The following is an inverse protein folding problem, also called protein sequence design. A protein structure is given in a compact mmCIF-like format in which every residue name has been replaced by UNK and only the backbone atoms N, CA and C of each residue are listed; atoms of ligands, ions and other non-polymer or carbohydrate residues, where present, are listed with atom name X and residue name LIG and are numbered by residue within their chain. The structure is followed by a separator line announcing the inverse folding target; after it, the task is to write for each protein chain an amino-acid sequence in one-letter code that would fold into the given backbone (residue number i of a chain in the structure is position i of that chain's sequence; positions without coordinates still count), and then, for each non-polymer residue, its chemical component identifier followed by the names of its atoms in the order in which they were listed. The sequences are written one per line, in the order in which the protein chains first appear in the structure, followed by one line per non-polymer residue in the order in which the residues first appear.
data_IF_596199759007
#
_entry.id   IF_596199759007
#
_cell.length_a   1.000
_cell.length_b   1.000
_cell.length_c   1.000
_cell.angle_alpha   90.00
_cell.angle_beta   90.00
_cell.angle_gamma   90.00
#
_symmetry.space_group_name_H-M   'P 1'
#
loop_
_entity.id
_entity.type
_entity.pdbx_description
1 polymer ?
#
# COMPACT_ATOMS: atom_id res chain seq x y z
N UNK A 1 -31.78 -40.83 -36.14
CA UNK A 1 -31.34 -41.00 -35.05
C UNK A 1 -30.50 -41.79 -34.28
N UNK A 2 -29.49 -41.82 -33.79
CA UNK A 2 -28.77 -43.54 -33.65
C UNK A 2 -29.28 -44.11 -32.37
N UNK A 3 -29.02 -45.94 -32.35
CA UNK A 3 -29.37 -46.21 -31.85
C UNK A 3 -28.34 -46.78 -30.93
N UNK A 4 -29.27 -47.17 -29.63
CA UNK A 4 -28.31 -48.88 -28.66
C UNK A 4 -28.22 -48.99 -26.98
N UNK A 5 -28.49 -50.03 -26.84
CA UNK A 5 -28.38 -50.86 -25.80
C UNK A 5 -28.45 -50.35 -24.19
N UNK A 6 -29.63 -50.93 -22.92
CA UNK A 6 -29.20 -52.12 -22.57
C UNK A 6 -28.13 -52.13 -21.85
N UNK A 7 -28.63 -52.27 -20.55
CA UNK A 7 -28.07 -53.03 -19.81
C UNK A 7 -26.56 -53.42 -18.80
N UNK A 8 -26.53 -53.58 -17.44
CA UNK A 8 -25.68 -54.30 -16.41
C UNK A 8 -24.46 -53.32 -15.67
N UNK A 9 -24.82 -52.98 -14.82
CA UNK A 9 -24.04 -53.57 -13.49
C UNK A 9 -22.87 -52.75 -12.59
N UNK A 10 -22.64 -51.97 -11.53
CA UNK A 10 -21.80 -52.14 -10.81
C UNK A 10 -21.91 -50.87 -10.07
N UNK A 11 -22.01 -50.97 -8.61
CA UNK A 11 -22.13 -51.81 -7.59
C UNK A 11 -21.95 -51.20 -6.30
N UNK A 12 -22.50 -52.09 -5.09
CA UNK A 12 -22.11 -51.51 -3.81
C UNK A 12 -23.18 -50.21 -3.16
N UNK A 13 -23.97 -50.63 -2.61
CA UNK A 13 -24.36 -50.49 -1.27
C UNK A 13 -23.25 -50.44 -0.18
N UNK A 14 -22.78 -49.31 0.05
CA UNK A 14 -22.49 -49.61 1.77
C UNK A 14 -22.19 -48.19 2.67
N UNK A 15 -23.19 -47.79 3.47
CA UNK A 15 -23.06 -47.10 4.86
C UNK A 15 -21.88 -47.61 5.58
N UNK A 16 -20.76 -46.27 5.84
CA UNK A 16 -19.88 -46.80 7.49
C UNK A 16 -19.65 -44.88 7.88
N UNK A 17 -20.51 -45.34 9.21
CA UNK A 17 -20.31 -43.89 10.18
C UNK A 17 -18.99 -43.92 10.62
N UNK A 18 -18.68 -42.61 10.56
CA UNK A 18 -17.48 -42.22 11.28
C UNK A 18 -17.99 -40.86 12.40
N UNK A 19 -18.53 -41.16 13.46
CA UNK A 19 -18.10 -41.43 14.75
C UNK A 19 -17.33 -40.37 15.32
N UNK A 20 -17.53 -39.39 15.77
CA UNK A 20 -17.28 -38.29 17.12
C UNK A 20 -16.40 -38.78 18.21
N UNK A 21 -15.02 -39.07 17.62
CA UNK A 21 -13.78 -39.24 18.48
C UNK A 21 -12.32 -38.33 17.43
N UNK A 22 -12.50 -37.75 17.70
CA UNK A 22 -11.42 -36.55 17.30
C UNK A 22 -11.26 -35.24 18.08
N UNK A 23 -11.75 -35.10 19.19
CA UNK A 23 -11.93 -33.68 20.45
C UNK A 23 -11.16 -33.93 21.25
N UNK A 24 -10.33 -35.28 21.64
CA UNK A 24 -10.13 -35.62 22.97
C UNK A 24 -8.48 -36.17 22.91
N UNK A 25 -8.22 -35.74 21.95
CA UNK A 25 -5.98 -35.85 22.15
C UNK A 25 -5.42 -35.37 21.63
N UNK A 26 -4.65 -34.16 22.37
CA UNK A 26 -3.78 -33.47 22.47
C UNK A 26 -3.52 -32.04 23.61
N UNK A 27 -3.99 -32.51 24.51
CA UNK A 27 -4.17 -31.31 25.65
C UNK A 27 -3.21 -32.12 26.91
N UNK A 28 -1.81 -32.68 26.46
CA UNK A 28 -0.73 -33.46 27.27
C UNK A 28 0.86 -33.11 27.09
N UNK A 29 1.09 -31.82 26.36
CA UNK A 29 1.99 -31.41 26.23
C UNK A 29 3.06 -29.81 27.13
N UNK A 30 1.54 -29.19 27.95
CA UNK A 30 2.14 -28.53 28.86
C UNK A 30 2.70 -28.72 30.44
N UNK A 31 2.96 -29.73 30.65
CA UNK A 31 3.11 -30.07 32.21
C UNK A 31 4.78 -30.82 32.03
N UNK A 32 5.58 -30.60 31.04
CA UNK A 32 6.72 -31.09 31.26
C UNK A 32 7.98 -30.46 30.92
N UNK A 33 8.28 -29.20 31.05
CA UNK A 33 9.92 -28.74 30.86
C UNK A 33 9.66 -27.94 31.92
N UNK A 34 10.79 -28.27 32.95
CA UNK A 34 11.03 -27.55 33.51
C UNK A 34 11.67 -25.91 33.29
N UNK A 35 11.08 -25.21 34.49
CA UNK A 35 12.17 -23.62 34.50
C UNK A 35 13.96 -23.78 34.19
N UNK A 36 13.67 -23.31 33.41
CA UNK A 36 14.74 -22.89 32.74
C UNK A 36 15.11 -21.48 32.87
N UNK A 37 15.15 -21.02 33.89
CA UNK A 37 15.48 -19.43 34.05
C UNK A 37 16.38 -18.90 33.49
N UNK A 38 15.89 -18.38 31.79
CA UNK A 38 17.15 -17.79 31.01
C UNK A 38 16.63 -15.89 31.37
N UNK A 39 16.94 -15.61 32.41
CA UNK A 39 17.02 -14.23 32.17
C UNK A 39 18.27 -13.73 31.40
N UNK A 40 18.77 -14.61 30.16
CA UNK A 40 20.22 -14.19 29.76
C UNK A 40 19.44 -14.21 28.16
N UNK A 41 17.98 -14.36 27.60
CA UNK A 41 17.85 -14.18 26.21
C UNK A 41 16.90 -13.07 26.03
N UNK A 42 16.88 -12.17 26.93
CA UNK A 42 16.54 -10.69 26.62
C UNK A 42 17.86 -9.70 26.56
N UNK A 43 19.07 -10.42 26.52
CA UNK A 43 20.03 -9.20 26.02
C UNK A 43 20.33 -9.70 24.86
N UNK A 44 20.10 -10.73 24.17
CA UNK A 44 20.72 -11.02 22.81
C UNK A 44 20.01 -9.65 21.80
N UNK A 45 18.86 -9.37 21.86
CA UNK A 45 18.44 -8.02 20.91
C UNK A 45 18.41 -6.58 21.68
N UNK A 46 19.18 -6.56 22.35
CA UNK A 46 19.41 -5.00 22.81
C UNK A 46 20.45 -3.97 21.99
N UNK A 47 21.30 -4.87 21.11
CA UNK A 47 22.36 -3.88 20.89
C UNK A 47 22.24 -3.55 19.36
N UNK A 48 21.25 -3.79 18.92
CA UNK A 48 20.25 -2.58 17.73
C UNK A 48 19.93 -1.19 17.68
N UNK A 49 20.96 -0.09 17.64
CA UNK A 49 20.13 0.94 18.03
C UNK A 49 19.01 1.21 17.28
N UNK A 50 17.55 0.93 17.84
CA UNK A 50 16.98 1.55 17.37
C UNK A 50 16.78 2.89 16.80
N UNK A 51 17.22 2.46 15.22
CA UNK A 51 17.58 4.03 14.84
C UNK A 51 16.02 4.60 14.64
N UNK A 52 15.66 5.41 16.19
CA UNK A 52 14.74 6.76 15.86
C UNK A 52 14.33 7.28 14.64
N UNK A 53 13.44 6.35 13.85
CA UNK A 53 13.42 6.84 12.41
C UNK A 53 12.73 8.53 12.47
N UNK A 54 13.46 9.38 12.92
CA UNK A 54 12.65 10.62 12.38
C UNK A 54 11.59 10.76 12.11
N UNK A 55 10.76 11.17 12.44
CA UNK A 55 9.37 11.13 11.89
C UNK A 55 9.48 12.15 10.46
N UNK A 56 8.48 11.02 9.31
CA UNK A 56 9.08 12.19 7.65
C UNK A 56 8.44 13.42 8.31
N UNK A 57 8.79 14.63 7.60
CA UNK A 57 7.76 15.48 7.53
C UNK A 57 7.25 15.88 6.26
N UNK A 58 6.00 16.13 5.83
CA UNK A 58 4.54 15.27 5.01
C UNK A 58 3.72 17.10 5.71
N UNK A 59 4.74 17.98 6.11
CA UNK A 59 3.74 19.58 6.55
C UNK A 59 3.51 20.49 4.77
N UNK A 60 4.47 20.14 4.18
CA UNK A 60 4.00 20.21 3.06
C UNK A 60 2.98 19.97 2.57
N UNK A 61 2.60 18.81 2.35
CA UNK A 61 1.02 18.30 1.64
C UNK A 61 0.24 18.85 2.62
N UNK A 62 -0.06 19.00 4.15
CA UNK A 62 -1.44 19.32 4.81
C UNK A 62 -1.06 21.00 4.04
N UNK A 63 0.13 21.99 3.76
CA UNK A 63 -0.09 23.25 3.58
C UNK A 63 -0.81 23.08 2.34
N UNK A 64 -0.42 22.51 1.02
CA UNK A 64 -0.89 22.06 -0.48
C UNK A 64 -2.64 21.79 -0.43
N UNK A 65 -2.91 21.24 0.82
CA UNK A 65 -4.47 21.07 0.85
C UNK A 65 -5.41 22.59 1.49
N UNK A 66 -4.31 23.47 2.06
CA UNK A 66 -4.84 25.03 2.30
C UNK A 66 -4.92 25.71 1.37
N UNK A 67 -4.41 25.67 0.30
CA UNK A 67 -4.54 26.40 -1.04
C UNK A 67 -5.80 26.76 -1.61
N UNK A 68 -6.13 27.76 -1.29
CA UNK A 68 -7.80 27.78 -1.87
C UNK A 68 -7.14 28.60 -2.85
N UNK A 69 -6.64 29.44 -3.32
CA UNK A 69 -6.29 30.47 -4.14
C UNK A 69 -4.89 29.68 -5.39
N UNK A 70 -5.10 30.44 -6.30
CA UNK A 70 -4.22 29.57 -7.72
C UNK A 70 -2.45 29.65 -6.58
N UNK A 71 -1.61 28.77 -6.61
CA UNK A 71 -0.55 28.53 -6.19
C UNK A 71 0.17 29.23 -6.96
N UNK A 72 1.24 30.19 -5.68
CA UNK A 72 2.14 31.10 -6.59
C UNK A 72 3.32 29.82 -6.88
N UNK A 73 4.53 30.61 -7.13
CA UNK A 73 5.65 29.64 -7.94
C UNK A 73 6.09 29.44 -6.32
N UNK A 74 6.39 29.89 -5.10
CA UNK A 74 6.97 29.90 -4.07
C UNK A 74 6.51 28.29 -3.60
N UNK A 75 5.47 28.52 -3.34
CA UNK A 75 4.13 26.99 -2.94
C UNK A 75 4.78 25.95 -3.42
N UNK A 76 4.70 25.74 -4.97
CA UNK A 76 4.74 24.86 -5.48
C UNK A 76 6.22 24.17 -5.93
N UNK A 77 7.22 25.13 -5.32
CA UNK A 77 8.68 24.53 -5.26
C UNK A 77 8.61 23.97 -3.53
N UNK A 78 7.88 24.82 -2.87
CA UNK A 78 7.67 23.89 -1.48
C UNK A 78 7.01 22.76 -1.64
N UNK A 79 6.41 22.18 -2.34
CA UNK A 79 5.56 20.87 -2.97
C UNK A 79 6.51 19.91 -3.29
N UNK A 80 7.32 20.21 -4.14
CA UNK A 80 8.44 19.75 -4.87
C UNK A 80 9.62 19.51 -4.33
N UNK A 81 10.15 20.65 -2.94
CA UNK A 81 10.71 20.15 -2.13
C UNK A 81 10.41 19.31 -1.55
N UNK A 82 9.42 19.34 -0.53
CA UNK A 82 8.95 18.35 0.33
C UNK A 82 9.15 16.80 -0.34
N UNK A 83 8.51 16.72 -1.59
CA UNK A 83 8.96 15.49 -2.41
C UNK A 83 10.65 15.09 -2.51
N UNK A 84 11.20 15.81 -2.80
CA UNK A 84 12.35 15.60 -3.10
C UNK A 84 13.14 14.96 -1.33
N UNK A 85 13.08 15.89 -0.49
CA UNK A 85 13.00 15.33 0.87
C UNK A 85 13.08 13.58 0.89
N UNK A 86 11.65 13.40 0.89
CA UNK A 86 11.61 11.89 1.26
C UNK A 86 12.12 11.41 0.10
N UNK A 87 12.06 11.28 -0.96
CA UNK A 87 13.19 10.89 -1.68
C UNK A 87 14.50 10.72 -1.70
N UNK A 88 15.44 11.79 -0.96
CA UNK A 88 16.69 11.77 -0.64
C UNK A 88 16.61 10.71 0.84
N UNK A 89 15.82 11.20 1.59
CA UNK A 89 15.33 10.03 2.66
C UNK A 89 15.25 8.57 2.33
N UNK A 90 14.71 8.22 0.97
CA UNK A 90 14.08 6.79 1.08
C UNK A 90 13.27 6.47 1.62
N UNK A 91 12.01 7.42 1.53
CA UNK A 91 11.02 7.46 2.40
C UNK A 91 9.92 7.25 1.36
N UNK A 92 10.27 6.23 0.31
CA UNK A 92 9.26 6.06 -1.05
C UNK A 92 7.89 5.64 -0.53
N UNK A 93 7.97 4.47 0.27
CA UNK A 93 6.69 4.29 0.82
C UNK A 93 5.91 5.09 1.74
N UNK A 94 6.26 6.89 2.74
CA UNK A 94 5.42 7.65 2.82
C UNK A 94 4.98 8.42 1.36
N UNK A 95 6.38 8.47 0.77
CA UNK A 95 5.73 9.59 -0.48
C UNK A 95 4.59 8.88 -1.05
N UNK A 96 4.35 7.49 -1.40
CA UNK A 96 3.45 6.67 -2.04
C UNK A 96 2.37 7.02 -1.35
N UNK A 97 2.51 7.24 -0.34
CA UNK A 97 0.83 6.95 0.69
C UNK A 97 0.80 8.75 0.60
N UNK A 98 1.07 9.08 1.48
CA UNK A 98 1.02 11.05 1.14
C UNK A 98 0.62 11.26 -0.48
N UNK A 99 1.18 10.98 -1.44
CA UNK A 99 0.76 11.46 -2.91
C UNK A 99 -0.66 11.06 -2.97
N UNK A 100 -1.16 9.79 -2.64
CA UNK A 100 -2.64 8.91 -2.68
C UNK A 100 -3.41 9.58 -1.97
N UNK A 101 -3.21 10.05 -0.57
CA UNK A 101 -4.10 10.62 0.13
C UNK A 101 -4.16 11.91 -0.74
N UNK A 102 -3.69 12.29 -1.09
CA UNK A 102 -2.92 13.94 -1.68
C UNK A 102 -4.16 14.58 -2.48
N UNK A 103 -3.73 13.08 -3.55
CA UNK A 103 -4.39 13.28 -5.32
C UNK A 103 -5.76 13.00 -4.98
N UNK A 104 -6.14 12.20 -3.98
CA UNK A 104 -7.55 11.80 -3.50
C UNK A 104 -8.64 13.18 -2.90
N UNK A 105 -7.91 13.89 -2.54
CA UNK A 105 -8.33 15.31 -1.92
C UNK A 105 -9.34 16.08 -3.23
N UNK A 106 -10.35 16.08 -3.26
CA UNK A 106 -10.99 17.01 -4.12
C UNK A 106 -10.79 18.60 -4.06
N UNK A 107 -10.49 18.70 -3.07
CA UNK A 107 -9.78 20.20 -2.48
C UNK A 107 -8.62 20.71 -3.35
N UNK A 108 -7.97 19.51 -4.27
CA UNK A 108 -6.47 19.80 -4.15
C UNK A 108 -6.22 20.71 -5.89
N UNK A 109 -5.10 21.47 -5.80
CA UNK A 109 -5.65 22.58 -6.94
C UNK A 109 -4.54 21.62 -8.22
N UNK A 110 -4.77 22.05 -9.52
CA UNK A 110 -4.57 21.20 -10.40
C UNK A 110 -2.95 21.49 -10.42
N UNK A 111 -2.68 22.49 -10.55
CA UNK A 111 -1.45 22.83 -10.59
C UNK A 111 -0.55 22.29 -9.03
N UNK A 112 -0.81 21.96 -8.07
CA UNK A 112 0.07 21.50 -7.24
C UNK A 112 -0.08 19.65 -7.49
N UNK A 113 -1.03 19.64 -8.08
CA UNK A 113 -1.53 17.75 -8.51
C UNK A 113 -0.12 17.46 -9.59
N UNK A 114 0.54 18.20 -10.29
CA UNK A 114 1.08 18.08 -11.57
C UNK A 114 2.32 18.13 -11.15
N UNK A 115 2.89 19.67 -10.53
CA UNK A 115 3.86 19.80 -9.37
C UNK A 115 4.34 18.60 -8.92
N UNK A 116 3.50 17.91 -7.92
CA UNK A 116 3.49 16.83 -7.02
C UNK A 116 4.10 15.91 -8.05
N UNK A 117 3.09 15.22 -8.95
CA UNK A 117 3.94 14.25 -9.69
C UNK A 117 4.43 14.52 -10.79
N UNK A 118 5.47 15.34 -10.95
CA UNK A 118 6.67 15.77 -11.77
C UNK A 118 7.86 15.68 -10.56
N UNK A 119 7.71 16.76 -9.58
CA UNK A 119 8.63 16.45 -8.75
C UNK A 119 8.92 15.10 -8.00
N UNK A 120 7.88 13.96 -7.88
CA UNK A 120 8.15 12.72 -8.09
C UNK A 120 9.65 11.97 -8.85
N UNK A 121 10.00 12.66 -10.22
CA UNK A 121 11.24 11.79 -10.90
C UNK A 121 12.85 12.15 -9.72
N UNK A 122 13.32 11.24 -9.25
CA UNK A 122 13.40 9.90 -10.31
C UNK A 122 12.79 8.62 -10.16
N UNK A 123 12.03 8.95 -8.48
CA UNK A 123 11.36 7.83 -7.71
C UNK A 123 10.33 7.25 -8.16
N UNK A 124 9.51 7.76 -9.70
CA UNK A 124 8.46 6.91 -9.86
C UNK A 124 8.62 5.08 -9.94
N UNK A 125 9.74 5.01 -10.20
CA UNK A 125 9.51 3.40 -10.58
C UNK A 125 9.81 2.88 -9.04
N UNK A 126 9.98 3.44 -7.63
CA UNK A 126 9.98 2.89 -6.78
C UNK A 126 8.93 3.62 -5.92
N UNK A 127 7.49 4.21 -6.50
CA UNK A 127 6.33 4.84 -6.19
C UNK A 127 5.50 3.35 -6.32
N UNK A 128 5.12 3.04 -4.83
CA UNK A 128 4.23 1.80 -5.36
C UNK A 128 2.51 2.14 -5.84
N UNK A 129 2.14 1.76 -6.60
CA UNK A 129 0.92 2.28 -7.47
C UNK A 129 1.07 3.30 -8.50
N UNK A 130 2.13 3.75 -8.92
CA UNK A 130 2.35 4.82 -9.97
C UNK A 130 1.12 5.10 -11.17
N UNK A 131 0.56 4.02 -11.29
CA UNK A 131 -0.11 3.75 -12.78
C UNK A 131 -1.78 4.27 -12.37
N UNK A 132 -1.99 3.87 -10.96
CA UNK A 132 -2.66 4.58 -10.28
C UNK A 132 -3.66 5.77 -9.95
N UNK A 133 -1.93 6.18 -9.62
CA UNK A 133 -2.10 7.67 -9.37
C UNK A 133 -1.90 8.32 -10.70
N UNK A 134 -1.53 7.61 -11.99
CA UNK A 134 -1.76 8.69 -12.82
C UNK A 134 -3.20 8.62 -13.62
N UNK A 135 -3.95 7.55 -13.03
CA UNK A 135 -5.45 7.52 -13.61
C UNK A 135 -5.90 8.34 -12.76
N UNK A 136 -5.66 8.69 -11.49
CA UNK A 136 -6.62 9.60 -10.30
C UNK A 136 -6.05 10.55 -11.11
N UNK A 137 -5.42 11.27 -11.01
CA UNK A 137 -5.12 12.70 -11.45
C UNK A 137 -5.61 12.98 -12.87
N UNK A 138 -5.39 12.17 -14.39
CA UNK A 138 -5.97 12.05 -15.46
C UNK A 138 -8.00 12.27 -15.40
N UNK A 139 -8.40 11.59 -14.12
CA UNK A 139 -9.35 11.72 -13.98
C UNK A 139 -9.83 13.28 -13.00
N UNK A 140 -9.37 13.67 -12.29
CA UNK A 140 -9.09 15.31 -11.90
C UNK A 140 -9.35 16.06 -12.69
N UNK A 141 -7.92 16.27 -14.53
CA UNK A 141 -7.61 17.07 -14.65
C UNK A 141 -9.20 16.83 -16.19
N UNK A 142 -9.60 15.82 -16.12
CA UNK A 142 -10.85 15.94 -17.44
C UNK A 142 -11.83 16.33 -16.38
N UNK A 143 -11.84 16.23 -15.10
CA UNK A 143 -13.17 17.06 -14.41
C UNK A 143 -13.47 18.46 -14.05
N UNK A 144 -11.93 18.78 -14.65
CA UNK A 144 -11.93 20.33 -14.71
C UNK A 144 -11.86 21.30 -15.82
N UNK A 145 -12.19 20.17 -16.80
CA UNK A 145 -12.37 20.53 -18.12
C UNK A 145 -11.09 21.00 -18.98
N UNK A 146 -9.89 20.38 -18.72
CA UNK A 146 -8.64 20.44 -19.56
C UNK A 146 -8.45 19.74 -19.79
N UNK A 147 -7.48 19.68 -20.93
CA UNK A 147 -6.84 18.37 -21.44
C UNK A 147 -5.60 17.82 -20.68
N UNK A 148 -5.87 16.58 -20.14
CA UNK A 148 -5.42 15.61 -19.74
C UNK A 148 -4.07 14.90 -19.83
N UNK A 149 -4.12 14.33 -21.31
CA UNK A 149 -3.08 14.32 -22.27
C UNK A 149 -1.77 15.14 -22.39
N UNK A 150 -2.07 16.41 -22.93
CA UNK A 150 -1.48 17.18 -22.48
C UNK A 150 -0.81 17.81 -21.43
N UNK A 151 -1.45 17.67 -20.22
CA UNK A 151 -1.12 18.26 -19.10
C UNK A 151 -0.20 17.25 -18.20
N UNK A 152 -0.59 16.01 -18.59
CA UNK A 152 0.07 14.71 -18.22
C UNK A 152 1.18 14.09 -18.81
N UNK A 153 1.36 14.76 -20.07
CA UNK A 153 2.82 13.68 -20.94
C UNK A 153 3.61 13.76 -20.19
N UNK A 154 4.54 12.85 -20.43
CA UNK A 154 5.71 11.82 -19.68
C UNK A 154 5.92 11.53 -18.15
N UNK A 155 4.45 11.81 -17.61
CA UNK A 155 4.12 10.74 -16.74
C UNK A 155 4.03 9.36 -16.32
N UNK A 156 3.46 8.82 -17.56
CA UNK A 156 2.41 7.70 -17.68
C UNK A 156 3.56 6.38 -18.02
#
# INVERSE_FOLDING_TARGET
MFYRHDDEVGGDDSYWIVSSRSAQRSFDWLESTQVISDRSLASIWLDRPVREMAPADISWATKALELQEKPSHAELVGVVSGISKLIAERKTAVLSATLFDLLKDPRLRLEVMVAALRGSFPARSQIKNWKELIALAHQSVLKSGRNADSLLSGLG
#
